data_IF_258022505281
#
_entry.id   IF_258022505281
#
_cell.length_a   1.000
_cell.length_b   1.000
_cell.length_c   1.000
_cell.angle_alpha   90.00
_cell.angle_beta   90.00
_cell.angle_gamma   90.00
#
_symmetry.space_group_name_H-M   'P 1'
#
loop_
_entity.id
_entity.type
_entity.pdbx_description
1 polymer ?
#
# COMPACT_ATOMS: atom_id res chain seq x y z
N UNK A 1 -6.39 30.15 -33.46
CA UNK A 1 -5.45 29.56 -32.38
C UNK A 1 -5.84 28.44 -32.43
N UNK A 2 -4.95 27.17 -32.38
CA UNK A 2 -4.45 25.90 -32.65
C UNK A 2 -4.30 25.76 -31.26
N UNK A 3 -4.51 25.09 -30.47
CA UNK A 3 -4.55 23.97 -29.30
C UNK A 3 -4.09 22.68 -29.49
N UNK A 4 -2.65 22.24 -29.61
CA UNK A 4 -2.12 21.07 -29.35
C UNK A 4 -2.37 20.54 -27.82
N UNK A 5 -2.93 19.68 -27.80
CA UNK A 5 -3.20 18.59 -26.84
C UNK A 5 -2.21 17.94 -26.35
N UNK A 6 -1.42 18.23 -25.53
CA UNK A 6 -0.13 17.02 -25.36
C UNK A 6 -0.57 16.08 -24.47
N UNK A 7 -1.28 14.71 -25.05
CA UNK A 7 -0.85 13.15 -24.49
C UNK A 7 0.08 13.01 -23.62
N UNK A 8 0.09 13.51 -22.72
CA UNK A 8 1.04 12.62 -21.66
C UNK A 8 1.62 11.16 -22.06
N UNK A 9 2.48 10.95 -22.41
CA UNK A 9 2.54 9.42 -22.53
C UNK A 9 2.72 8.64 -21.36
N UNK A 10 2.08 7.83 -20.81
CA UNK A 10 2.39 6.95 -19.79
C UNK A 10 3.40 5.80 -20.13
N UNK A 11 4.58 5.83 -19.28
CA UNK A 11 5.43 4.86 -19.46
C UNK A 11 4.54 3.28 -19.03
N UNK A 12 4.86 2.54 -19.69
CA UNK A 12 4.58 0.98 -19.79
C UNK A 12 5.43 0.30 -18.56
N UNK A 13 5.26 -0.16 -17.54
CA UNK A 13 6.27 -1.32 -16.74
C UNK A 13 6.06 -2.42 -18.10
N UNK A 14 7.21 -2.76 -17.83
CA UNK A 14 7.64 -4.65 -17.99
C UNK A 14 7.05 -5.23 -17.23
N UNK A 15 6.85 -6.39 -17.68
CA UNK A 15 5.97 -7.95 -16.53
C UNK A 15 7.34 -7.61 -15.52
N UNK A 16 8.68 -7.88 -15.35
CA UNK A 16 9.99 -7.51 -14.74
C UNK A 16 9.77 -6.77 -13.53
N UNK A 17 9.19 -5.60 -14.05
CA UNK A 17 8.93 -4.33 -13.00
C UNK A 17 7.95 -4.21 -12.40
N UNK A 18 6.94 -5.28 -12.92
CA UNK A 18 5.62 -5.57 -11.89
C UNK A 18 6.00 -6.18 -10.99
N UNK A 19 6.22 -7.20 -11.21
CA UNK A 19 6.76 -8.80 -10.27
C UNK A 19 7.34 -7.92 -9.33
N UNK A 20 9.03 -7.29 -9.30
CA UNK A 20 9.45 -6.76 -8.22
C UNK A 20 8.55 -5.58 -7.20
N UNK A 21 8.20 -5.32 -8.09
CA UNK A 21 7.08 -4.11 -6.96
C UNK A 21 6.13 -4.82 -6.29
N UNK A 22 5.10 -6.15 -6.89
CA UNK A 22 4.33 -6.86 -5.95
C UNK A 22 5.04 -7.95 -5.42
N UNK A 23 6.49 -7.89 -5.18
CA UNK A 23 7.16 -8.82 -4.16
C UNK A 23 7.29 -7.98 -3.09
N UNK A 24 7.63 -6.72 -3.63
CA UNK A 24 7.80 -5.95 -2.42
C UNK A 24 6.89 -5.61 -1.56
N UNK A 25 5.52 -5.48 -2.59
CA UNK A 25 4.47 -5.05 -1.97
C UNK A 25 3.90 -6.43 -0.77
N UNK A 26 4.11 -7.34 -1.34
CA UNK A 26 3.56 -8.76 -0.55
C UNK A 26 4.44 -8.99 0.92
N UNK A 27 5.66 -8.51 0.66
CA UNK A 27 7.23 -8.50 1.69
C UNK A 27 6.65 -7.87 2.58
N UNK A 28 6.23 -6.68 2.67
CA UNK A 28 6.04 -5.44 2.98
C UNK A 28 4.80 -5.62 4.42
N UNK A 29 3.68 -5.96 3.27
CA UNK A 29 2.63 -6.39 3.89
C UNK A 29 2.72 -7.62 4.93
N UNK A 30 3.47 -8.76 5.01
CA UNK A 30 3.39 -9.96 5.49
C UNK A 30 4.62 -9.39 6.46
N UNK A 31 5.44 -8.67 6.63
CA UNK A 31 6.02 -8.13 7.42
C UNK A 31 5.52 -7.25 8.69
N UNK A 32 4.10 -6.57 8.51
CA UNK A 32 2.96 -5.51 8.81
C UNK A 32 2.38 -7.02 9.83
N UNK A 33 1.58 -7.78 8.83
CA UNK A 33 0.93 -8.05 9.31
C UNK A 33 1.63 -9.78 9.96
N UNK A 34 2.15 -9.97 10.47
CA UNK A 34 3.69 -10.77 11.36
C UNK A 34 3.78 -10.51 12.45
N UNK A 35 4.26 -8.71 12.03
CA UNK A 35 5.07 -7.96 13.09
C UNK A 35 3.88 -7.66 14.24
N UNK A 36 2.91 -7.17 13.96
CA UNK A 36 1.69 -7.03 14.32
C UNK A 36 1.29 -8.30 15.02
N UNK A 37 0.91 -8.77 14.25
CA UNK A 37 -0.01 -10.01 14.82
C UNK A 37 0.76 -11.09 15.57
N UNK A 38 2.18 -11.20 15.94
CA UNK A 38 3.25 -11.73 17.08
C UNK A 38 4.21 -10.56 17.98
N UNK A 39 3.66 -9.10 18.18
CA UNK A 39 4.24 -8.32 18.75
C UNK A 39 4.05 -9.09 20.38
N UNK A 40 5.12 -8.97 20.82
CA UNK A 40 4.52 -8.95 22.51
C UNK A 40 3.94 -7.80 22.89
N UNK A 41 4.17 -6.72 22.48
CA UNK A 41 4.08 -5.26 23.04
C UNK A 41 2.58 -4.88 23.14
N UNK A 42 1.70 -4.64 23.98
CA UNK A 42 0.64 -4.35 23.90
C UNK A 42 -0.06 -3.04 22.90
N UNK A 43 0.98 -2.23 23.30
CA UNK A 43 0.68 -1.34 22.33
C UNK A 43 0.53 -0.73 20.75
N UNK A 44 1.74 -1.86 20.08
CA UNK A 44 1.82 -1.95 18.88
C UNK A 44 0.78 -2.90 18.15
N UNK A 45 -0.25 -4.13 19.37
CA UNK A 45 -1.13 -4.92 18.77
C UNK A 45 -2.47 -3.82 18.54
N UNK A 46 -2.54 -2.93 19.96
CA UNK A 46 -3.77 -1.77 20.00
C UNK A 46 -3.92 -0.89 18.75
N UNK A 47 -2.44 -0.16 18.52
CA UNK A 47 -2.44 1.02 17.24
C UNK A 47 -2.92 0.04 16.25
N UNK A 48 -2.43 -1.19 16.14
CA UNK A 48 -2.84 -1.73 14.40
C UNK A 48 -4.44 -1.80 14.57
N UNK A 49 -5.23 -2.39 15.98
CA UNK A 49 -6.45 -2.34 16.02
C UNK A 49 -6.80 -1.63 15.89
N UNK A 50 -6.51 -0.36 16.22
CA UNK A 50 -7.46 0.93 16.31
C UNK A 50 -6.95 1.84 14.95
N UNK A 51 -6.24 1.71 13.91
CA UNK A 51 -5.99 1.78 12.83
C UNK A 51 -6.99 1.25 11.80
N UNK A 52 -7.09 -0.10 12.03
CA UNK A 52 -8.17 -0.83 11.23
C UNK A 52 -9.48 -0.24 11.59
N UNK A 53 -9.83 0.25 12.89
CA UNK A 53 -11.16 1.20 13.17
C UNK A 53 -11.07 2.32 12.70
N UNK A 54 -10.10 2.59 12.35
CA UNK A 54 -10.29 4.65 11.71
C UNK A 54 -10.32 4.68 10.27
N UNK A 55 -9.89 3.16 9.56
CA UNK A 55 -10.05 3.07 8.21
C UNK A 55 -11.59 2.13 7.82
N UNK A 56 -12.31 1.69 9.01
CA UNK A 56 -13.34 1.41 8.80
C UNK A 56 -14.53 2.31 9.03
N UNK A 57 -14.01 3.45 9.14
CA UNK A 57 -15.36 4.49 9.91
C UNK A 57 -15.20 5.09 8.04
N UNK A 58 -16.67 5.34 8.01
CA UNK A 58 -17.07 6.20 6.95
C UNK A 58 -16.52 7.43 7.16
N UNK A 59 -15.62 7.98 5.68
CA UNK A 59 -15.95 9.01 5.43
C UNK A 59 -17.00 9.42 4.92
N UNK A 60 -17.71 9.60 5.42
CA UNK A 60 -19.14 10.76 5.26
C UNK A 60 -18.23 12.73 5.50
#
# INVERSE_FOLDING_TARGET
MNTQVQTASVARLSVSQRLIAGVLALFIGFVLVGGVGFASDMAIHNGAHDTRHALGFPCH
#
